data_IF_929062483542
#
_entry.id   IF_929062483542
#
_cell.length_a   1.000
_cell.length_b   1.000
_cell.length_c   1.000
_cell.angle_alpha   90.00
_cell.angle_beta   90.00
_cell.angle_gamma   90.00
#
_symmetry.space_group_name_H-M   'P 1'
#
loop_
_entity.id
_entity.type
_entity.pdbx_description
1 polymer ?
#
# COMPACT_ATOMS: atom_id res chain seq x y z
N UNK A 1 6.83 -18.49 -9.94
CA UNK A 1 6.47 -17.38 -8.70
C UNK A 1 6.79 -16.09 -8.72
N UNK A 2 5.81 -15.13 -9.35
CA UNK A 2 6.26 -14.13 -9.87
C UNK A 2 5.24 -12.69 -8.88
N UNK A 3 5.79 -11.71 -8.71
CA UNK A 3 4.88 -11.03 -8.05
C UNK A 3 4.85 -11.05 -6.81
N UNK A 4 6.42 -11.37 -5.91
CA UNK A 4 6.83 -10.98 -4.28
C UNK A 4 6.73 -9.25 -4.67
N UNK A 5 5.64 -8.53 -4.38
CA UNK A 5 5.53 -7.12 -4.50
C UNK A 5 5.61 -7.63 -2.75
N UNK A 6 6.67 -7.08 -2.51
CA UNK A 6 7.21 -6.89 -1.10
C UNK A 6 7.14 -4.97 -1.04
N UNK A 7 6.44 -5.16 0.05
CA UNK A 7 6.34 -3.73 0.42
C UNK A 7 7.12 -3.35 1.41
N UNK A 8 8.73 -3.89 1.01
CA UNK A 8 9.61 -2.82 1.73
C UNK A 8 10.04 -1.85 0.43
N UNK A 9 9.53 -1.06 0.57
CA UNK A 9 9.86 0.24 -0.39
C UNK A 9 10.93 0.80 0.36
N UNK A 10 12.28 0.50 -0.11
CA UNK A 10 13.21 1.76 0.26
C UNK A 10 13.41 2.97 -1.03
N UNK A 11 11.85 3.53 -1.14
CA UNK A 11 12.23 5.10 -2.22
C UNK A 11 12.57 6.04 -1.40
N UNK A 12 13.34 7.00 -2.14
CA UNK A 12 13.30 8.30 -1.55
C UNK A 12 12.19 8.69 -1.98
N UNK A 13 10.74 9.20 -1.60
CA UNK A 13 9.58 9.56 -1.17
C UNK A 13 9.69 11.12 -0.46
N UNK A 14 9.30 11.89 -1.19
CA UNK A 14 9.16 13.13 -0.81
C UNK A 14 7.43 13.65 -0.75
N UNK A 15 7.08 13.92 0.48
CA UNK A 15 5.35 14.40 0.28
C UNK A 15 5.35 15.75 -0.34
N UNK A 16 4.27 15.53 -1.50
CA UNK A 16 4.51 16.51 -2.20
C UNK A 16 3.67 17.72 -1.72
N UNK A 17 2.37 17.29 -0.71
CA UNK A 17 1.87 18.64 -0.04
C UNK A 17 1.43 18.27 1.71
N UNK A 18 1.19 19.01 2.17
CA UNK A 18 0.92 18.83 3.78
C UNK A 18 -0.37 18.93 4.33
N UNK A 19 -1.49 19.44 3.65
CA UNK A 19 -2.74 19.96 3.93
C UNK A 19 -3.90 18.52 3.53
N UNK A 20 -4.19 18.24 5.06
CA UNK A 20 -5.19 17.38 5.02
C UNK A 20 -5.83 18.06 6.11
N UNK A 21 -7.30 18.87 5.90
CA UNK A 21 -7.64 18.95 7.37
C UNK A 21 -8.79 18.34 8.21
N UNK A 22 -8.91 17.10 8.16
CA UNK A 22 -9.96 16.44 8.89
C UNK A 22 -8.97 15.99 10.06
N UNK A 23 -9.56 16.08 11.43
CA UNK A 23 -8.64 14.98 11.99
C UNK A 23 -8.72 13.60 12.01
N UNK A 24 -7.85 13.05 12.39
CA UNK A 24 -7.50 11.46 12.20
C UNK A 24 -8.28 10.82 13.07
N UNK A 25 -9.38 10.19 12.89
CA UNK A 25 -10.03 8.95 14.04
C UNK A 25 -8.63 8.58 14.77
N UNK A 26 -8.72 8.14 16.34
CA UNK A 26 -8.33 8.12 16.95
C UNK A 26 -7.42 6.83 16.93
N UNK A 27 -7.82 5.78 16.86
CA UNK A 27 -7.74 4.44 16.65
C UNK A 27 -6.48 4.53 15.54
N UNK A 28 -6.25 5.56 14.63
CA UNK A 28 -5.10 5.66 13.25
C UNK A 28 -4.40 7.04 13.36
N UNK A 29 -4.11 7.25 14.60
CA UNK A 29 -3.48 8.78 14.67
C UNK A 29 -1.85 7.81 14.66
N UNK A 30 -1.72 6.71 14.94
CA UNK A 30 -0.32 6.21 14.42
C UNK A 30 -0.14 6.13 12.80
N UNK A 31 -0.72 5.88 12.22
CA UNK A 31 -0.96 5.96 10.47
C UNK A 31 -0.70 7.59 10.36
N UNK A 32 -1.29 8.66 10.80
CA UNK A 32 -0.62 10.12 10.21
C UNK A 32 -0.23 10.31 9.36
N UNK A 33 1.50 9.75 9.56
CA UNK A 33 2.36 9.67 8.81
C UNK A 33 2.58 9.16 7.17
N UNK A 34 1.69 8.40 7.13
CA UNK A 34 0.83 8.13 5.41
C UNK A 34 0.29 9.22 4.66
N UNK A 35 -0.39 9.77 5.26
CA UNK A 35 -1.41 11.12 5.25
C UNK A 35 -0.51 12.10 3.83
N UNK A 36 -1.46 12.18 2.51
CA UNK A 36 -0.65 12.97 1.77
C UNK A 36 -0.52 12.26 0.64
N UNK A 37 0.49 12.80 -0.32
CA UNK A 37 0.02 12.66 -1.54
C UNK A 37 1.97 12.27 -2.68
N UNK A 38 1.84 11.31 -2.42
CA UNK A 38 3.23 10.87 -2.95
C UNK A 38 3.74 10.27 -4.43
N UNK A 39 5.24 10.81 -4.61
CA UNK A 39 5.77 10.40 -5.47
C UNK A 39 7.03 9.92 -5.40
N UNK A 40 7.62 8.38 -6.23
CA UNK A 40 8.92 8.30 -6.37
C UNK A 40 9.06 7.09 -7.14
N UNK A 41 9.68 6.62 -7.61
CA UNK A 41 9.94 5.72 -8.40
C UNK A 41 10.96 4.20 -7.98
N UNK A 42 10.44 2.83 -8.24
CA UNK A 42 10.40 1.54 -7.58
C UNK A 42 11.26 0.89 -8.35
N UNK A 43 11.65 -0.40 -8.42
CA UNK A 43 12.18 -0.81 -9.05
C UNK A 43 11.26 -2.99 -8.71
N UNK A 44 10.45 -2.96 -9.93
CA UNK A 44 9.90 -3.94 -10.76
C UNK A 44 10.82 -5.38 -10.16
N UNK A 45 10.50 -6.35 -9.79
CA UNK A 45 11.54 -7.94 -9.66
C UNK A 45 10.28 -8.80 -9.93
N UNK A 46 10.75 -9.39 -11.18
CA UNK A 46 9.94 -10.78 -11.51
C UNK A 46 9.90 -11.06 -12.82
N UNK A 47 9.74 -12.00 -13.02
CA UNK A 47 9.59 -13.27 -14.77
C UNK A 47 10.88 -12.97 -15.14
N UNK A 48 10.75 -13.61 -16.64
CA UNK A 48 12.31 -13.61 -17.50
C UNK A 48 12.52 -11.88 -17.29
N UNK A 49 11.80 -11.45 -17.77
CA UNK A 49 12.35 -9.95 -17.61
C UNK A 49 13.30 -9.17 -16.76
N UNK A 50 13.49 -9.71 -15.78
CA UNK A 50 14.70 -9.43 -15.09
C UNK A 50 13.93 -8.33 -13.55
N UNK A 51 14.70 -6.65 -14.14
CA UNK A 51 14.48 -5.95 -12.83
C UNK A 51 14.03 -4.79 -13.87
N UNK A 52 13.16 -4.18 -13.59
CA UNK A 52 12.49 -2.60 -14.44
C UNK A 52 12.44 -1.39 -13.06
N UNK A 53 12.63 -0.46 -13.75
CA UNK A 53 12.10 0.79 -12.78
C UNK A 53 10.46 1.36 -13.76
N UNK A 54 9.62 1.66 -12.46
CA UNK A 54 8.46 2.01 -12.84
C UNK A 54 8.44 3.57 -11.88
N UNK A 55 7.60 4.06 -12.31
CA UNK A 55 6.97 5.51 -11.28
C UNK A 55 5.89 5.52 -10.41
N UNK A 56 5.66 5.60 -9.80
CA UNK A 56 4.67 5.02 -8.58
C UNK A 56 3.94 6.76 -7.84
N UNK A 57 2.44 7.20 -7.68
CA UNK A 57 1.47 7.84 -7.70
C UNK A 57 0.99 7.42 -6.23
N UNK A 58 0.98 7.81 -5.29
CA UNK A 58 -0.18 7.19 -4.11
C UNK A 58 -0.42 8.47 -3.72
N UNK A 59 -1.88 8.23 -3.64
CA UNK A 59 -2.80 9.26 -2.64
C UNK A 59 -3.42 8.25 -1.39
N UNK A 60 -3.05 8.96 -0.01
CA UNK A 60 -3.70 8.53 1.11
C UNK A 60 -4.23 9.44 1.93
N UNK A 61 -5.41 9.20 2.18
CA UNK A 61 -6.47 10.48 2.60
C UNK A 61 -7.28 9.82 3.73
N UNK A 62 -7.94 10.78 3.90
CA UNK A 62 -8.71 10.51 5.64
C UNK A 62 -10.09 11.73 6.08
N UNK A 63 -11.25 11.25 5.62
CA UNK A 63 -12.79 12.04 5.90
C UNK A 63 -12.77 12.22 7.38
N UNK A 64 -11.52 11.61 8.45
CA UNK A 64 -11.67 11.50 9.86
C UNK A 64 -12.78 10.42 9.78
N UNK A 65 -13.57 9.84 9.61
CA UNK A 65 -13.93 8.43 9.53
C UNK A 65 -13.23 7.21 10.27
N UNK A 66 -13.45 6.18 10.68
CA UNK A 66 -12.52 5.29 11.02
C UNK A 66 -11.77 4.38 10.09
N UNK A 67 -11.21 5.62 8.82
CA UNK A 67 -10.54 4.30 7.65
C UNK A 67 -9.98 5.41 7.10
N UNK A 68 -8.77 5.15 6.33
CA UNK A 68 -8.03 5.87 5.77
C UNK A 68 -8.28 5.10 4.01
N UNK A 69 -8.28 6.28 3.26
CA UNK A 69 -8.37 5.73 1.85
C UNK A 69 -6.45 5.44 1.03
N UNK A 70 -6.39 4.81 0.50
CA UNK A 70 -5.21 4.79 -0.09
C UNK A 70 -5.29 4.01 -1.75
N UNK A 71 -4.98 4.98 -2.29
CA UNK A 71 -4.82 4.88 -4.44
C UNK A 71 -2.82 4.72 -4.62
N UNK A 72 -2.89 4.03 -5.82
CA UNK A 72 -1.73 3.72 -6.17
C UNK A 72 -1.92 3.62 -7.45
N UNK A 73 -1.09 4.62 -7.94
CA UNK A 73 -0.73 4.29 -9.71
C UNK A 73 0.33 4.28 -9.88
N UNK A 74 0.63 2.81 -10.78
CA UNK A 74 1.90 2.70 -11.49
C UNK A 74 2.10 3.02 -12.85
N UNK A 75 3.27 3.51 -13.19
CA UNK A 75 3.68 4.00 -14.64
C UNK A 75 4.67 3.05 -15.12
N UNK A 76 4.52 3.02 -16.53
CA UNK A 76 6.23 2.80 -16.89
C UNK A 76 5.96 3.72 -18.57
N UNK A 77 7.36 4.06 -19.03
CA UNK A 77 7.18 5.05 -20.60
C UNK A 77 6.00 5.79 -20.93
N UNK A 78 6.04 6.36 -19.39
CA UNK A 78 4.63 7.38 -19.77
C UNK A 78 3.36 6.80 -19.73
N UNK A 79 3.13 5.27 -19.82
CA UNK A 79 1.80 4.55 -19.79
C UNK A 79 1.99 4.04 -18.32
N UNK A 80 0.48 4.27 -18.25
CA UNK A 80 -0.52 3.38 -16.66
C UNK A 80 -0.61 2.14 -17.38
N UNK A 81 -0.15 1.46 -15.89
CA UNK A 81 0.24 -0.08 -15.96
C UNK A 81 -0.48 -1.00 -15.06
N UNK A 82 -0.34 -0.24 -13.57
CA UNK A 82 -0.95 -1.22 -12.88
C UNK A 82 -1.58 -0.11 -11.97
N UNK A 83 -2.46 -0.47 -11.08
CA UNK A 83 -3.59 0.48 -10.00
C UNK A 83 -4.21 -0.35 -8.71
N UNK A 84 -3.94 0.31 -8.08
CA UNK A 84 -4.19 -0.34 -6.60
C UNK A 84 -5.28 0.45 -5.76
N UNK A 85 -6.10 0.18 -4.82
CA UNK A 85 -6.82 1.08 -4.38
C UNK A 85 -7.55 0.18 -2.85
N UNK A 86 -7.73 0.77 -2.01
CA UNK A 86 -8.17 0.28 -0.72
C UNK A 86 -8.20 0.96 0.71
N UNK A 87 -8.51 0.63 1.55
CA UNK A 87 -8.88 1.40 2.62
C UNK A 87 -7.94 0.51 3.97
N UNK A 88 -7.04 1.41 4.62
CA UNK A 88 -6.60 0.86 6.51
C UNK A 88 -8.29 1.15 7.39
N UNK A 89 -8.01 -0.25 7.99
CA UNK A 89 -8.46 0.43 9.43
C UNK A 89 -7.20 0.26 10.56
N UNK A 90 -7.72 0.99 11.74
CA UNK A 90 -7.03 0.65 12.97
C UNK A 90 -8.01 0.34 14.04
N UNK A 91 -6.77 -0.37 15.13
CA UNK A 91 -8.20 -0.77 16.53
C UNK A 91 -6.87 -0.11 17.95
N UNK A 92 -7.72 -0.02 18.45
CA UNK A 92 -7.17 0.85 19.58
C UNK A 92 -5.92 0.39 20.32
N UNK A 93 -5.51 -1.18 20.57
CA UNK A 93 -4.58 -1.77 20.50
C UNK A 93 -3.47 -2.15 19.67
N UNK A 94 -3.34 -0.99 18.30
CA UNK A 94 -2.39 -0.26 17.65
C UNK A 94 -2.57 -1.81 16.09
N UNK A 95 -3.25 -2.55 16.22
CA UNK A 95 -4.03 -3.33 14.85
C UNK A 95 -4.16 -2.90 13.67
N UNK A 96 -3.39 -3.16 12.99
CA UNK A 96 -3.85 -2.10 11.33
C UNK A 96 -4.27 -3.28 10.76
N UNK A 97 -5.42 -3.48 9.73
CA UNK A 97 -5.98 -3.91 8.95
C UNK A 97 -5.85 -3.44 7.26
N UNK A 98 -5.22 -3.51 6.01
CA UNK A 98 -6.02 -3.24 5.08
C UNK A 98 -6.67 -4.11 4.15
N UNK A 99 -7.95 -3.60 3.34
CA UNK A 99 -8.76 -3.75 2.45
C UNK A 99 -8.17 -3.46 1.30
N UNK A 100 -7.01 -4.21 -0.09
CA UNK A 100 -6.79 -3.57 -1.18
C UNK A 100 -7.64 -4.58 -2.43
N UNK A 101 -7.66 -3.71 -3.46
CA UNK A 101 -7.81 -4.51 -4.28
C UNK A 101 -6.73 -4.00 -5.78
N UNK A 102 -6.60 -4.98 -7.03
CA UNK A 102 -6.18 -4.58 -8.03
C UNK A 102 -6.24 -4.53 -9.06
N UNK A 103 -5.59 -3.94 -10.24
CA UNK A 103 -6.15 -4.03 -11.87
C UNK A 103 -5.75 -5.11 -12.36
N UNK A 104 -5.37 -6.26 -11.68
CA UNK A 104 -5.08 -7.54 -12.02
C UNK A 104 -6.49 -8.75 -11.52
N UNK A 105 -7.32 -8.08 -11.04
CA UNK A 105 -8.77 -8.60 -10.26
C UNK A 105 -8.28 -8.80 -9.01
N UNK A 106 -7.28 -9.20 -8.23
CA UNK A 106 -7.13 -9.96 -6.95
C UNK A 106 -7.66 -8.40 -6.33
N UNK A 107 -8.22 -9.10 -4.93
CA UNK A 107 -8.39 -8.61 -3.51
C UNK A 107 -7.59 -8.99 -2.51
N UNK A 108 -7.27 -8.35 -1.25
CA UNK A 108 -6.33 -8.53 -0.44
C UNK A 108 -7.13 -8.47 0.88
N UNK A 109 -6.61 -8.85 1.83
CA UNK A 109 -6.63 -8.77 3.73
C UNK A 109 -5.35 -8.96 3.46
N UNK A 110 -4.88 -7.59 4.31
CA UNK A 110 -3.68 -7.62 5.17
C UNK A 110 -3.63 -7.13 6.13
N UNK A 111 -2.79 -7.84 7.50
CA UNK A 111 -2.99 -7.45 8.95
C UNK A 111 -1.36 -7.00 9.03
N UNK A 112 -1.17 -6.18 9.98
CA UNK A 112 -0.34 -6.46 11.17
C UNK A 112 -0.39 -5.18 12.36
N UNK A 113 0.47 -5.21 12.71
CA UNK A 113 0.18 -4.44 14.42
C UNK A 113 1.59 -2.89 14.23
N UNK A 114 1.00 -1.98 14.89
CA UNK A 114 2.17 -0.85 14.87
C UNK A 114 3.14 -0.94 15.82
N UNK A 115 4.25 -0.71 15.62
CA UNK A 115 5.23 -0.75 17.14
C UNK A 115 4.67 -0.06 18.15
N UNK A 116 5.44 -0.45 19.15
CA UNK A 116 4.95 0.14 20.46
C UNK A 116 5.90 1.48 20.91
N UNK A 117 6.82 1.54 20.28
CA UNK A 117 8.18 2.14 20.35
C UNK A 117 7.99 3.24 19.79
N UNK A 118 7.87 4.84 19.48
CA UNK A 118 7.72 5.71 18.95
C UNK A 118 9.25 6.06 18.55
N UNK A 119 10.02 5.51 19.31
CA UNK A 119 11.79 6.38 18.86
C UNK A 119 12.74 5.39 17.70
N UNK A 120 11.65 4.50 16.87
CA UNK A 120 11.72 3.99 15.85
C UNK A 120 10.87 4.86 14.59
N UNK A 121 11.91 4.86 13.14
CA UNK A 121 10.85 5.72 12.18
C UNK A 121 9.68 4.83 11.99
N UNK A 122 8.74 5.77 11.31
CA UNK A 122 7.21 5.24 11.72
C UNK A 122 7.00 4.00 10.72
N UNK A 123 7.29 3.04 10.60
CA UNK A 123 7.47 1.91 10.08
C UNK A 123 5.95 1.12 10.03
N UNK A 124 5.49 0.27 9.15
CA UNK A 124 4.26 -0.08 8.86
C UNK A 124 4.75 -1.39 8.18
N UNK A 125 4.58 -2.53 8.90
CA UNK A 125 4.37 -3.74 7.83
C UNK A 125 3.52 -4.96 8.07
N UNK A 126 2.74 -5.13 6.88
CA UNK A 126 1.75 -5.58 6.91
C UNK A 126 1.64 -7.17 6.61
N UNK A 127 0.88 -8.36 6.56
CA UNK A 127 1.46 -9.56 5.74
C UNK A 127 0.29 -9.89 5.40
N UNK A 128 0.07 -10.58 4.44
CA UNK A 128 -1.16 -10.89 3.84
C UNK A 128 -1.74 -12.26 4.58
N UNK A 129 -2.90 -12.04 4.99
CA UNK A 129 -4.09 -12.95 5.33
C UNK A 129 -4.83 -13.55 4.57
N UNK A 130 -5.27 -13.08 3.78
CA UNK A 130 -6.13 -13.61 2.63
C UNK A 130 -5.98 -12.98 0.78
N UNK A 131 -6.17 -13.68 0.09
CA UNK A 131 -5.66 -13.52 -1.24
C UNK A 131 -6.92 -14.15 -2.04
N UNK A 132 -7.88 -13.31 -3.15
CA UNK A 132 -8.94 -13.90 -3.95
C UNK A 132 -8.43 -12.82 -5.39
N UNK A 133 -8.77 -14.00 -6.12
CA UNK A 133 -8.70 -13.86 -7.69
C UNK A 133 -9.36 -14.46 -8.68
N UNK A 134 -9.79 -13.95 -9.14
CA UNK A 134 -10.92 -14.90 -10.74
C UNK A 134 -10.57 -15.54 -10.98
N UNK A 135 -10.78 -16.53 -11.86
CA UNK A 135 -10.40 -17.66 -12.21
C UNK A 135 -9.86 -17.76 -13.30
N UNK A 136 -10.21 -16.87 -14.26
CA UNK A 136 -9.61 -16.21 -15.31
C UNK A 136 -8.61 -15.27 -15.17
N UNK A 137 -8.16 -14.68 -13.86
CA UNK A 137 -6.86 -13.90 -13.80
C UNK A 137 -5.96 -14.85 -14.40
N UNK A 138 -4.71 -13.62 -14.39
CA UNK A 138 -3.20 -13.84 -15.32
C UNK A 138 -2.48 -15.14 -14.19
N UNK A 139 -1.98 -16.25 -14.88
CA UNK A 139 -1.27 -16.88 -13.89
C UNK A 139 0.43 -16.44 -14.12
N UNK A 140 1.22 -16.87 -13.11
CA UNK A 140 0.35 -17.76 -11.79
C UNK A 140 -0.26 -16.99 -11.25
N UNK A 141 -1.28 -17.30 -10.19
CA UNK A 141 -1.78 -16.15 -9.28
C UNK A 141 -0.62 -15.86 -7.91
N UNK A 142 -1.19 -14.65 -7.31
CA UNK A 142 -0.28 -14.27 -6.06
C UNK A 142 -0.81 -14.99 -4.88
N UNK A 143 -0.58 -15.98 -4.14
CA UNK A 143 -1.01 -16.67 -3.23
C UNK A 143 -0.70 -15.92 -1.32
N UNK A 144 0.12 -14.80 -1.91
CA UNK A 144 0.76 -14.22 -0.60
C UNK A 144 1.70 -12.98 -1.13
N UNK A 145 2.13 -11.19 0.04
CA UNK A 145 2.17 -10.41 0.33
C UNK A 145 2.63 -10.27 1.04
N UNK A 146 4.28 -9.81 1.46
CA UNK A 146 4.68 -9.60 2.71
C UNK A 146 5.90 -8.51 2.35
#
# INVERSE_FOLDING_TARGET
PYLTRCMIVFLSIYQMSKKIAADVYTSLNKLRFLLGRWRGVGIGKGGPSGQWAYEELLEISTTGQPWISYVGNGYKDNAARHCEMGFFRGHTDGHVSMCLTDTLGNAYLLMGKMPEDESTPSTLTLTTESVVSPFFGRQPRVTKVG
#
